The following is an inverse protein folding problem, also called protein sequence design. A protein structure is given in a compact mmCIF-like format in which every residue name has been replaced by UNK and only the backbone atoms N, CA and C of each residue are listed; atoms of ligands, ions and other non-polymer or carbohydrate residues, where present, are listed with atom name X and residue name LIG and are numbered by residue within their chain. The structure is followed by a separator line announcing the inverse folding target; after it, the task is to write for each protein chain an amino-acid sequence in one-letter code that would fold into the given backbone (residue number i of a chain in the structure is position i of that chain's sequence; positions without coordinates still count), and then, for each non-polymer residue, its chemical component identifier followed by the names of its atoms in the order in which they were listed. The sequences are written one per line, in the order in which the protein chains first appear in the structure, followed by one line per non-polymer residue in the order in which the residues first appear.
data_IF_718182168458
#
_entry.id   IF_718182168458
#
_cell.length_a   1.000
_cell.length_b   1.000
_cell.length_c   1.000
_cell.angle_alpha   90.00
_cell.angle_beta   90.00
_cell.angle_gamma   90.00
#
_symmetry.space_group_name_H-M   'P 1'
#
loop_
_entity.id
_entity.type
_entity.pdbx_description
1 polymer ?
#
# COMPACT_ATOMS: atom_id res chain seq x y z
N UNK A 1 -34.47 58.28 -3.02
CA UNK A 1 -35.53 57.10 -2.54
C UNK A 1 -36.30 56.91 -4.22
N UNK A 2 -35.97 55.80 -4.81
CA UNK A 2 -36.42 54.87 -4.58
C UNK A 2 -35.63 53.91 -5.41
N UNK A 3 -34.82 52.71 -5.34
CA UNK A 3 -33.73 51.97 -6.62
C UNK A 3 -34.81 50.65 -6.99
N UNK A 4 -34.72 50.70 -7.83
CA UNK A 4 -35.33 48.83 -8.05
C UNK A 4 -34.40 47.99 -8.00
N UNK A 5 -35.49 47.09 -7.44
CA UNK A 5 -35.01 45.11 -7.15
C UNK A 5 -34.33 44.33 -8.20
N UNK A 6 -33.24 44.78 -8.30
CA UNK A 6 -32.43 43.13 -9.18
C UNK A 6 -32.61 42.18 -8.55
N UNK A 7 -32.95 41.11 -9.17
CA UNK A 7 -33.06 39.74 -8.97
C UNK A 7 -31.62 39.33 -9.27
N UNK A 8 -31.32 38.32 -7.97
CA UNK A 8 -29.95 37.20 -8.56
C UNK A 8 -30.09 36.06 -7.92
N UNK A 9 -29.86 35.24 -8.92
CA UNK A 9 -29.99 33.80 -8.72
C UNK A 9 -29.37 32.82 -8.15
N UNK A 10 -29.98 32.52 -7.28
CA UNK A 10 -29.21 31.11 -6.53
C UNK A 10 -28.87 29.84 -7.53
N UNK A 11 -27.39 30.18 -7.98
CA UNK A 11 -26.42 29.31 -8.39
C UNK A 11 -25.87 28.63 -7.21
N UNK A 12 -26.13 27.55 -6.85
CA UNK A 12 -25.61 26.54 -5.38
C UNK A 12 -24.74 25.89 -5.97
N UNK A 13 -23.49 26.28 -7.29
CA UNK A 13 -22.40 24.83 -6.63
C UNK A 13 -22.31 24.36 -5.37
N UNK A 14 -22.19 23.16 -5.51
CA UNK A 14 -21.94 22.33 -4.37
C UNK A 14 -20.46 22.36 -4.40
N UNK A 15 -20.44 22.66 -3.04
CA UNK A 15 -18.53 22.92 -2.30
C UNK A 15 -18.22 21.51 -2.78
N UNK A 16 -17.18 21.53 -3.64
CA UNK A 16 -16.08 20.15 -3.83
C UNK A 16 -15.61 20.23 -3.19
N UNK A 17 -14.96 19.57 -1.16
CA UNK A 17 -14.34 19.35 -0.07
C UNK A 17 -12.58 19.61 -1.02
N UNK A 18 -11.86 19.82 -0.94
CA UNK A 18 -10.49 20.11 -1.33
C UNK A 18 -9.77 19.04 -0.86
N UNK A 19 -10.30 18.51 0.00
CA UNK A 19 -9.47 16.65 0.28
C UNK A 19 -10.13 15.97 -0.18
N UNK A 20 -11.11 15.68 -0.89
CA UNK A 20 -11.39 14.48 -1.88
C UNK A 20 -10.28 14.64 -2.82
N UNK A 21 -9.99 13.09 -2.98
CA UNK A 21 -8.98 12.91 -4.19
C UNK A 21 -7.38 13.59 -3.84
N UNK A 22 -7.56 13.79 -2.64
CA UNK A 22 -5.91 14.39 -3.13
C UNK A 22 -4.58 13.21 -2.65
N UNK A 23 -4.90 12.38 -1.70
CA UNK A 23 -4.06 10.95 -1.70
C UNK A 23 -3.75 9.92 -2.94
N UNK A 24 -5.20 9.88 -3.48
CA UNK A 24 -5.16 9.11 -4.98
C UNK A 24 -4.22 10.02 -5.99
N UNK A 25 -4.35 11.34 -6.28
CA UNK A 25 -3.86 12.43 -6.89
C UNK A 25 -1.72 12.02 -6.28
N UNK A 26 -2.17 12.62 -5.33
CA UNK A 26 -0.66 12.39 -4.94
C UNK A 26 0.50 11.18 -5.23
N UNK A 27 -0.08 10.00 -4.98
CA UNK A 27 -0.07 8.49 -5.04
C UNK A 27 0.04 8.24 -6.83
N UNK A 28 -0.59 8.97 -7.58
CA UNK A 28 -0.41 8.94 -8.86
C UNK A 28 0.75 9.71 -9.24
N UNK A 29 1.01 10.80 -9.00
CA UNK A 29 1.96 11.85 -8.86
C UNK A 29 3.62 10.89 -8.76
N UNK A 30 3.29 10.35 -7.40
CA UNK A 30 5.08 9.99 -7.26
C UNK A 30 5.02 8.43 -7.90
N UNK A 31 4.17 7.85 -8.17
CA UNK A 31 3.69 6.99 -8.61
C UNK A 31 4.62 7.01 -10.21
N UNK A 32 4.03 8.07 -10.95
CA UNK A 32 4.72 8.58 -12.38
C UNK A 32 5.87 8.65 -12.73
N UNK A 33 6.15 9.11 -11.15
CA UNK A 33 7.80 9.79 -11.28
C UNK A 33 8.53 9.08 -10.50
N UNK A 34 7.83 7.54 -10.32
CA UNK A 34 8.99 6.56 -9.42
C UNK A 34 9.84 7.13 -8.50
N UNK A 35 8.62 8.09 -8.04
CA UNK A 35 9.61 8.27 -6.59
C UNK A 35 9.38 7.60 -5.34
N UNK A 36 10.02 7.61 -4.45
CA UNK A 36 10.58 6.59 -3.35
C UNK A 36 10.87 6.89 -2.27
N UNK A 37 10.14 6.30 -1.19
CA UNK A 37 11.00 7.27 0.29
C UNK A 37 12.63 6.77 0.54
N UNK A 38 13.60 7.47 0.99
CA UNK A 38 14.47 7.75 1.20
C UNK A 38 15.40 6.50 2.27
N UNK A 39 16.25 5.89 1.14
CA UNK A 39 16.54 4.18 1.99
C UNK A 39 15.91 3.45 1.19
N UNK A 40 14.36 3.66 0.64
CA UNK A 40 13.84 2.51 0.07
C UNK A 40 14.62 1.07 -0.19
N UNK A 41 15.96 1.61 -1.33
CA UNK A 41 16.42 0.46 -1.77
C UNK A 41 17.46 -0.46 -0.71
N UNK A 42 17.75 0.26 -0.18
CA UNK A 42 18.77 -0.08 1.37
C UNK A 42 17.56 -1.01 2.08
N UNK A 43 16.32 -0.63 2.43
CA UNK A 43 15.83 -1.28 2.81
C UNK A 43 14.80 -2.47 2.82
N UNK A 44 14.78 -2.74 1.21
CA UNK A 44 14.42 -3.48 0.47
C UNK A 44 15.25 -4.73 0.19
N UNK A 45 16.25 -4.10 0.46
CA UNK A 45 17.92 -5.25 0.25
C UNK A 45 17.62 -6.04 1.66
N UNK A 46 17.38 -5.43 3.31
CA UNK A 46 17.77 -5.74 4.11
C UNK A 46 16.19 -6.43 4.11
N UNK A 47 15.21 -6.72 3.93
CA UNK A 47 14.22 -7.46 3.68
C UNK A 47 14.39 -8.56 2.78
N UNK A 48 15.43 -8.77 1.73
CA UNK A 48 15.25 -9.50 0.72
C UNK A 48 16.63 -10.24 1.61
N UNK A 49 17.24 -10.27 2.48
CA UNK A 49 18.40 -10.84 3.44
C UNK A 49 17.99 -11.80 4.26
N UNK A 50 17.12 -11.71 4.67
CA UNK A 50 15.60 -12.50 5.49
C UNK A 50 14.36 -13.16 5.26
N UNK A 51 14.54 -13.06 3.62
CA UNK A 51 13.57 -13.90 3.10
C UNK A 51 13.90 -14.95 2.00
N UNK A 52 13.13 -15.36 1.71
CA UNK A 52 13.62 -16.32 0.19
C UNK A 52 13.44 -16.11 -1.26
N UNK A 53 12.94 -15.04 -1.21
CA UNK A 53 12.40 -13.95 -2.10
C UNK A 53 10.77 -12.71 -2.01
N UNK A 54 11.33 -12.19 -3.08
CA UNK A 54 10.32 -10.97 -3.43
C UNK A 54 9.47 -10.96 -4.31
N UNK A 55 8.65 -11.29 -4.84
CA UNK A 55 7.44 -11.75 -5.22
C UNK A 55 6.47 -9.98 -5.79
N UNK A 56 6.80 -9.10 -6.74
CA UNK A 56 5.62 -8.60 -7.37
C UNK A 56 5.70 -8.42 -8.94
N UNK A 57 4.07 -8.79 -9.15
CA UNK A 57 3.70 -8.98 -10.54
C UNK A 57 4.46 -10.17 -11.14
N UNK A 58 4.44 -11.43 -10.82
CA UNK A 58 4.69 -12.60 -11.15
C UNK A 58 5.96 -12.22 -11.27
N UNK A 59 6.96 -11.79 -10.86
CA UNK A 59 8.45 -11.46 -11.15
C UNK A 59 8.67 -11.78 -9.29
N UNK A 60 9.67 -12.55 -9.04
CA UNK A 60 10.89 -12.61 -7.95
C UNK A 60 11.80 -12.21 -8.20
N UNK A 61 12.32 -11.42 -7.01
CA UNK A 61 13.91 -11.27 -6.27
C UNK A 61 14.21 -12.27 -5.42
N UNK A 62 15.26 -12.76 -6.16
CA UNK A 62 15.19 -14.58 -4.90
C UNK A 62 16.48 -13.80 -4.20
N UNK A 63 16.65 -14.09 -2.80
CA UNK A 63 17.51 -14.13 -1.78
C UNK A 63 18.97 -13.96 -2.15
N UNK A 64 19.93 -15.20 -3.60
CA UNK A 64 20.48 -14.95 -4.14
C UNK A 64 21.35 -13.41 -4.63
N UNK A 65 20.20 -12.55 -5.29
CA UNK A 65 20.93 -11.42 -5.33
C UNK A 65 21.51 -10.57 -4.50
N UNK A 66 21.47 -10.75 -2.41
CA UNK A 66 22.12 -10.43 -2.03
C UNK A 66 23.53 -10.54 -1.62
N UNK A 67 23.70 -12.04 -2.44
CA UNK A 67 25.59 -12.57 -2.31
C UNK A 67 25.84 -11.91 -3.18
N UNK A 68 25.39 -11.40 -4.29
CA UNK A 68 26.16 -10.98 -5.76
C UNK A 68 26.39 -9.31 -5.77
N UNK A 69 25.07 -8.67 -4.54
CA UNK A 69 25.41 -7.28 -4.65
C UNK A 69 24.84 -6.64 -3.54
N UNK A 70 25.79 -5.59 -3.23
CA UNK A 70 25.57 -4.73 -1.71
C UNK A 70 24.14 -4.49 -1.52
N UNK A 71 23.28 -3.98 -1.05
CA UNK A 71 22.43 -2.45 -0.17
C UNK A 71 22.41 -1.34 -0.64
N UNK A 72 23.93 -0.69 -1.60
CA UNK A 72 24.11 0.37 -1.50
C UNK A 72 24.63 0.67 -3.04
N UNK A 73 24.69 -0.08 -3.97
CA UNK A 73 24.87 -0.59 -5.42
C UNK A 73 23.86 0.08 -6.11
N UNK A 74 24.16 0.47 -7.10
CA UNK A 74 23.96 1.09 -8.22
C UNK A 74 22.28 -0.01 -8.85
N UNK A 75 23.25 -1.41 -8.98
CA UNK A 75 22.31 -2.40 -9.73
C UNK A 75 21.49 -2.59 -9.22
N UNK A 76 21.90 -3.27 -7.67
CA UNK A 76 20.51 -3.61 -7.04
C UNK A 76 19.10 -2.64 -6.98
N UNK A 77 19.45 -1.65 -6.54
CA UNK A 77 18.20 -0.45 -6.71
C UNK A 77 17.64 -0.76 -8.65
N UNK A 78 18.48 -0.65 -9.72
CA UNK A 78 17.76 -0.11 -10.78
C UNK A 78 16.87 -2.19 -10.83
N UNK A 79 17.19 -2.91 -9.82
CA UNK A 79 16.42 -4.60 -10.30
C UNK A 79 15.09 -4.41 -9.84
N UNK A 80 15.17 -3.36 -8.63
CA UNK A 80 13.69 -3.10 -7.89
C UNK A 80 13.04 -2.41 -8.63
N UNK A 81 14.01 -1.24 -9.21
CA UNK A 81 13.07 -0.23 -9.96
C UNK A 81 12.48 -0.98 -11.41
N UNK A 82 13.16 -1.38 -11.94
CA UNK A 82 12.88 -2.48 -13.23
C UNK A 82 11.66 -3.53 -12.68
N UNK A 83 11.66 -4.15 -11.57
CA UNK A 83 10.04 -4.40 -11.32
C UNK A 83 8.72 -3.53 -11.09
N UNK A 84 9.01 -2.55 -10.10
CA UNK A 84 7.95 -1.52 -10.11
C UNK A 84 7.56 -0.72 -11.35
N UNK A 85 8.38 -0.85 -12.13
CA UNK A 85 8.10 -0.27 -13.39
C UNK A 85 7.62 -1.05 -14.54
N UNK A 86 7.57 -2.45 -14.38
CA UNK A 86 6.54 -3.14 -14.73
C UNK A 86 4.69 -3.09 -14.25
N UNK A 87 4.34 -2.07 -13.18
CA UNK A 87 3.23 -1.68 -12.86
C UNK A 87 2.69 -1.00 -13.57
N UNK A 88 1.69 -0.78 -14.53
CA UNK A 88 1.41 0.15 -15.56
C UNK A 88 0.84 1.17 -14.85
N UNK A 89 -0.19 1.16 -13.56
CA UNK A 89 -0.87 2.36 -12.56
C UNK A 89 -0.13 2.46 -11.44
N UNK A 90 0.59 3.96 -11.62
CA UNK A 90 0.91 4.49 -10.78
C UNK A 90 0.54 4.40 -9.11
N UNK A 91 -0.68 5.04 -9.35
CA UNK A 91 -1.00 4.86 -7.85
C UNK A 91 -0.91 3.39 -6.67
N UNK A 92 -1.30 2.23 -7.50
CA UNK A 92 -1.22 0.92 -7.36
C UNK A 92 0.63 0.33 -6.80
N UNK A 93 1.46 1.47 -7.73
CA UNK A 93 3.41 1.08 -8.04
C UNK A 93 3.48 1.60 -6.49
N UNK A 94 2.81 2.67 -6.18
CA UNK A 94 2.99 3.28 -4.87
C UNK A 94 2.01 2.77 -3.69
N UNK A 95 1.44 2.21 -3.62
CA UNK A 95 0.61 1.15 -2.34
C UNK A 95 1.97 0.11 -2.16
N UNK A 96 2.35 -0.32 -3.74
CA UNK A 96 3.45 -1.39 -3.18
C UNK A 96 4.59 -1.42 -2.48
N UNK A 97 5.30 0.35 -3.03
CA UNK A 97 6.04 0.76 -2.30
C UNK A 97 5.68 1.29 -0.67
N UNK A 98 4.74 1.58 -0.31
CA UNK A 98 4.34 1.85 1.06
C UNK A 98 4.14 0.24 1.33
N UNK A 99 3.81 -0.76 1.24
CA UNK A 99 3.98 -2.32 1.34
C UNK A 99 5.38 -2.31 1.80
N UNK A 100 6.21 -2.23 0.90
CA UNK A 100 7.37 -2.89 1.14
C UNK A 100 8.15 -1.99 2.18
N UNK A 101 7.80 -0.52 2.08
CA UNK A 101 8.41 0.24 3.69
C UNK A 101 7.84 -0.78 4.86
N UNK A 102 6.63 -1.09 5.25
CA UNK A 102 6.18 -1.27 5.96
C UNK A 102 6.77 -2.67 6.73
N UNK A 103 6.60 -3.96 5.27
CA UNK A 103 7.96 -4.96 5.82
C UNK A 103 9.30 -4.45 6.18
N UNK A 104 9.77 -3.59 5.48
CA UNK A 104 10.86 -3.31 6.26
C UNK A 104 11.02 -2.84 7.46
N UNK A 105 10.06 -1.97 7.81
CA UNK A 105 10.49 -1.71 9.49
C UNK A 105 9.83 -2.91 10.15
N UNK A 106 9.61 -4.11 10.23
CA UNK A 106 9.80 -5.72 11.35
C UNK A 106 10.85 -5.84 10.58
N UNK A 107 11.76 -5.68 10.11
CA UNK A 107 13.14 -6.17 9.49
C UNK A 107 13.97 -5.57 10.65
N UNK A 108 13.79 -3.89 10.68
CA UNK A 108 14.88 -3.22 11.02
C UNK A 108 14.30 -3.16 12.84
N UNK A 109 13.28 -3.19 13.16
CA UNK A 109 12.87 -3.31 14.56
C UNK A 109 13.25 -5.08 14.99
N UNK A 110 13.76 -6.10 14.73
CA UNK A 110 13.94 -7.59 14.67
C UNK A 110 12.94 -8.06 14.92
N UNK A 111 11.65 -7.62 14.74
CA UNK A 111 10.24 -8.08 14.85
C UNK A 111 10.31 -9.40 14.03
N UNK A 112 11.17 -9.57 12.84
CA UNK A 112 11.04 -10.94 11.92
C UNK A 112 12.25 -11.24 11.91
N UNK A 113 12.94 -11.95 11.93
CA UNK A 113 14.74 -12.67 12.10
C UNK A 113 14.48 -13.15 10.29
N UNK A 114 13.29 -14.33 10.29
CA UNK A 114 13.70 -14.88 9.16
C UNK A 114 12.40 -15.05 8.50
N UNK A 115 12.08 -14.28 7.11
CA UNK A 115 10.54 -15.51 6.50
C UNK A 115 10.55 -16.50 6.34
N UNK A 116 9.98 -17.30 6.40
CA UNK A 116 10.27 -19.10 5.93
C UNK A 116 9.76 -19.01 4.15
N UNK A 117 8.50 -18.38 3.69
CA UNK A 117 7.99 -17.94 2.39
C UNK A 117 8.24 -16.63 1.40
N UNK A 118 8.39 -16.66 0.25
CA UNK A 118 8.86 -16.02 -0.74
C UNK A 118 7.37 -14.92 -0.16
N UNK A 119 7.96 -13.53 -0.05
CA UNK A 119 6.94 -12.60 0.06
C UNK A 119 5.99 -12.17 -1.08
N UNK A 120 4.26 -12.40 -1.27
CA UNK A 120 4.11 -11.77 -2.18
C UNK A 120 3.31 -10.24 -1.80
N UNK A 121 4.23 -9.40 -2.04
CA UNK A 121 4.07 -7.76 -2.11
C UNK A 121 2.30 -7.49 -2.32
N UNK A 122 1.63 -7.92 -3.51
CA UNK A 122 0.66 -8.03 -3.95
C UNK A 122 -0.33 -8.18 -3.33
N UNK A 123 -0.32 -9.67 -2.65
CA UNK A 123 -1.03 -10.31 -2.06
C UNK A 123 -1.56 -9.64 -0.36
N UNK A 124 -0.05 -8.76 -0.05
CA UNK A 124 0.43 -8.10 1.52
C UNK A 124 -1.28 -6.73 0.53
N UNK A 125 -1.07 -6.22 0.19
CA UNK A 125 -1.87 -5.26 -0.39
C UNK A 125 -3.29 -5.22 -0.43
N UNK A 126 -3.61 -6.38 -1.17
CA UNK A 126 -4.93 -6.87 -0.93
C UNK A 126 -5.60 -7.43 -0.13
N UNK A 127 -4.87 -8.17 0.91
CA UNK A 127 -5.34 -8.33 2.32
C UNK A 127 -5.25 -6.57 2.92
N UNK A 128 -4.71 -6.37 3.29
CA UNK A 128 -4.74 -4.93 3.67
C UNK A 128 -6.15 -4.06 3.07
N UNK A 129 -6.38 -4.50 1.17
CA UNK A 129 -7.39 -3.45 1.26
C UNK A 129 -8.63 -4.53 1.80
N UNK A 130 -8.80 -5.68 1.60
CA UNK A 130 -10.13 -6.95 2.76
C UNK A 130 -10.40 -6.03 4.09
N UNK A 131 -9.07 -5.99 5.06
CA UNK A 131 -9.03 -5.49 6.17
C UNK A 131 -9.77 -3.75 5.97
N UNK A 132 -9.61 -3.08 5.09
CA UNK A 132 -10.17 -1.97 4.80
C UNK A 132 -11.81 -1.87 4.80
N UNK A 133 -11.82 -3.06 3.74
CA UNK A 133 -13.30 -2.74 3.88
C UNK A 133 -14.06 -3.29 4.54
N UNK A 134 -13.98 -4.45 5.60
CA UNK A 134 -14.38 -5.17 6.73
C UNK A 134 -14.97 -3.64 7.85
N UNK A 135 -13.45 -2.72 7.82
CA UNK A 135 -13.46 -1.77 8.59
C UNK A 135 -14.97 -0.56 8.18
N UNK A 136 -15.09 -0.62 6.79
CA UNK A 136 -15.63 0.38 6.37
C UNK A 136 -17.10 0.27 6.27
N UNK A 137 -16.95 -1.45 6.31
CA UNK A 137 -18.81 -1.58 6.48
C UNK A 137 -19.35 -1.27 8.09
N UNK A 138 -18.21 -2.03 8.95
CA UNK A 138 -18.26 -1.85 10.32
C UNK A 138 -18.63 -0.24 10.89
N UNK A 139 -18.24 0.52 10.04
CA UNK A 139 -18.19 1.89 10.45
C UNK A 139 -18.81 3.01 9.32
N UNK A 140 -19.85 2.29 8.57
CA UNK A 140 -20.34 3.06 7.19
C UNK A 140 -19.70 4.07 6.86
N UNK A 141 -18.06 3.61 6.85
CA UNK A 141 -17.58 4.45 5.57
C UNK A 141 -17.86 4.64 4.15
N UNK A 142 -16.98 5.56 3.53
CA UNK A 142 -17.07 5.72 2.65
C UNK A 142 -17.24 5.02 1.50
N UNK A 143 -16.79 3.80 1.51
CA UNK A 143 -17.09 2.66 0.59
C UNK A 143 -18.31 2.19 0.83
N UNK A 144 -19.07 2.67 1.65
CA UNK A 144 -20.76 2.29 1.61
C UNK A 144 -21.47 2.73 0.42
N UNK A 145 -20.67 3.52 -0.66
CA UNK A 145 -21.32 4.61 -1.43
C UNK A 145 -21.12 4.12 -2.60
N UNK A 146 -20.26 2.51 -2.29
CA UNK A 146 -19.85 2.05 -3.81
C UNK A 146 -19.86 0.24 -3.11
N UNK A 147 -18.25 -0.03 -3.64
CA UNK A 147 -18.41 -1.47 -3.48
C UNK A 147 -18.60 -2.21 -2.10
N UNK A 148 -19.11 -1.63 -1.06
CA UNK A 148 -19.26 -2.36 0.10
C UNK A 148 -21.16 -2.94 0.31
N UNK A 149 -21.62 -2.24 -0.85
CA UNK A 149 -23.33 -2.55 -0.46
C UNK A 149 -23.71 -3.08 -2.07
N UNK A 150 -24.90 -3.91 -1.54
CA UNK A 150 -25.29 -4.51 -3.21
C UNK A 150 -26.45 -4.02 -2.92
N UNK A 151 -27.55 -3.23 -4.08
CA UNK A 151 -26.95 -2.34 -5.12
C UNK A 151 -26.04 -1.52 -5.01
N UNK A 152 -24.76 -1.13 -5.25
CA UNK A 152 -24.01 0.16 -5.69
C UNK A 152 -24.83 1.23 -5.20
N UNK A 153 -24.71 2.66 -4.62
CA UNK A 153 -24.96 3.54 -4.33
C UNK A 153 -24.75 4.21 -5.73
N UNK A 154 -23.24 4.58 -6.06
CA UNK A 154 -22.68 4.97 -7.44
C UNK A 154 -21.32 3.62 -7.65
N UNK A 155 -20.84 3.96 -9.00
CA UNK A 155 -20.01 3.04 -9.48
C UNK A 155 -18.91 3.22 -8.58
N UNK A 156 -18.06 2.33 -8.29
CA UNK A 156 -16.55 2.42 -7.79
C UNK A 156 -15.70 2.70 -8.71
N UNK A 157 -14.79 3.58 -8.87
CA UNK A 157 -13.58 3.06 -9.68
C UNK A 157 -12.43 2.69 -9.06
N UNK A 158 -12.86 1.49 -9.23
CA UNK A 158 -12.03 0.06 -8.93
C UNK A 158 -10.19 0.19 -9.85
N UNK A 159 -9.55 -0.15 -9.68
CA UNK A 159 -8.78 0.20 -10.40
C UNK A 159 -7.68 -1.15 -9.83
N UNK A 160 -7.34 -2.17 -10.62
CA UNK A 160 -6.56 -3.30 -10.11
C UNK A 160 -7.30 -4.03 -8.77
N UNK A 161 -8.61 -4.14 -8.89
CA UNK A 161 -9.54 -4.78 -7.64
C UNK A 161 -9.68 -3.78 -6.61
N UNK A 162 -8.76 -2.71 -6.50
CA UNK A 162 -8.49 -2.04 -4.94
C UNK A 162 -10.01 -1.02 -5.33
N UNK A 163 -10.26 -0.72 -4.41
CA UNK A 163 -11.62 0.53 -4.16
C UNK A 163 -10.68 2.21 -4.24
N UNK A 164 -11.51 2.68 -4.76
CA UNK A 164 -11.08 4.37 -5.30
C UNK A 164 -10.76 4.99 -3.76
N UNK A 165 -11.71 4.63 -2.92
CA UNK A 165 -11.18 5.14 -1.20
C UNK A 165 -10.02 5.01 -0.73
N UNK A 166 -9.29 3.39 -1.07
CA UNK A 166 -8.69 3.10 -0.41
C UNK A 166 -7.58 3.94 -0.89
N UNK A 167 -7.39 4.14 -2.10
CA UNK A 167 -5.85 5.00 -2.81
C UNK A 167 -6.18 6.58 -2.74
N UNK A 168 -7.11 6.58 -1.86
CA UNK A 168 -7.61 8.39 -1.67
C UNK A 168 -7.36 8.22 0.07
N UNK A 169 -7.05 6.91 0.45
CA UNK A 169 -6.82 7.22 2.18
C UNK A 169 -5.88 7.70 2.31
N UNK A 170 -5.47 8.47 3.60
CA UNK A 170 -3.63 9.49 4.27
C UNK A 170 -3.03 7.89 4.45
N UNK A 171 -1.82 8.29 4.30
CA UNK A 171 -0.43 6.98 4.70
C UNK A 171 -0.99 6.75 6.33
N UNK A 172 -1.39 7.75 7.10
CA UNK A 172 -1.32 7.88 8.42
C UNK A 172 -3.04 8.03 8.92
N UNK A 173 -2.97 7.99 10.26
CA UNK A 173 -4.34 7.67 10.59
C UNK A 173 -4.89 6.46 10.99
N UNK A 174 -5.95 6.46 12.04
CA UNK A 174 -6.79 5.29 12.34
C UNK A 174 -7.01 4.39 11.27
N UNK A 175 -7.45 4.86 10.06
CA UNK A 175 -8.17 4.81 8.78
C UNK A 175 -7.09 4.75 7.78
N UNK A 176 -5.85 4.91 7.73
CA UNK A 176 -4.90 5.21 6.81
C UNK A 176 -4.00 4.04 6.40
N UNK A 177 -3.74 4.46 5.18
CA UNK A 177 -3.26 3.08 4.20
C UNK A 177 -2.02 2.25 5.03
N UNK A 178 -1.65 3.25 6.01
CA UNK A 178 -0.01 1.91 6.85
C UNK A 178 -0.57 1.21 7.77
N UNK A 179 -1.94 2.10 8.50
CA UNK A 179 -2.69 1.06 9.29
C UNK A 179 -3.30 -0.21 9.17
N UNK A 180 -3.71 -0.24 7.69
CA UNK A 180 -4.07 -1.46 7.11
C UNK A 180 -2.83 -2.09 6.54
N UNK A 181 -2.26 -1.86 6.24
CA UNK A 181 -0.83 -2.46 5.45
C UNK A 181 -0.22 -2.76 6.75
N UNK A 182 0.24 -2.28 8.06
CA UNK A 182 0.79 -2.78 8.86
C UNK A 182 -0.10 -4.26 9.67
N UNK A 183 -1.45 -4.07 9.85
CA UNK A 183 -2.55 -5.19 10.24
C UNK A 183 -1.96 -6.11 9.36
N UNK A 184 -1.94 -6.16 7.82
CA UNK A 184 -1.91 -7.55 6.81
C UNK A 184 -0.57 -8.01 6.91
N UNK A 185 0.51 -7.17 7.59
CA UNK A 185 1.33 -7.56 7.42
C UNK A 185 1.32 -8.67 8.57
N UNK A 186 0.93 -8.19 10.05
CA UNK A 186 0.97 -9.16 11.11
C UNK A 186 0.26 -10.07 11.04
N UNK A 187 -0.66 -10.10 10.21
CA UNK A 187 -1.83 -11.30 9.97
C UNK A 187 -0.51 -12.69 9.35
N UNK A 188 -0.02 -12.07 8.24
CA UNK A 188 0.96 -12.74 7.57
C UNK A 188 2.09 -13.79 8.35
N UNK A 189 2.29 -12.42 9.39
CA UNK A 189 3.39 -13.03 10.67
C UNK A 189 2.45 -14.05 11.36
N UNK A 190 1.51 -14.00 11.71
CA UNK A 190 1.01 -14.71 13.12
C UNK A 190 0.24 -15.99 11.97
N UNK A 191 0.27 -16.17 10.69
CA UNK A 191 0.27 -17.55 10.39
C UNK A 191 1.53 -18.04 10.23
N UNK A 192 2.31 -18.00 10.28
CA UNK A 192 3.77 -18.41 10.57
C UNK A 192 4.20 -19.27 11.83
N UNK A 193 3.91 -20.69 11.91
CA UNK A 193 3.92 -21.44 12.85
C UNK A 193 4.88 -20.93 13.68
N UNK A 194 4.75 -20.47 15.18
CA UNK A 194 5.38 -20.43 16.38
C UNK A 194 6.20 -21.90 16.38
N UNK A 195 6.73 -21.89 15.43
CA UNK A 195 8.20 -23.58 16.01
C UNK A 195 9.38 -23.28 15.45
N UNK A 196 10.33 -22.63 16.01
CA UNK A 196 11.54 -23.26 16.87
C UNK A 196 12.20 -22.55 17.67
N UNK A 197 11.76 -22.15 19.33
CA UNK A 197 12.41 -21.98 20.20
C UNK A 197 12.65 -23.27 20.71
N UNK A 198 13.15 -24.16 20.20
CA UNK A 198 13.92 -25.14 21.29
C UNK A 198 15.14 -25.68 20.21
N UNK A 199 16.18 -24.93 20.66
CA UNK A 199 17.28 -26.16 20.98
C UNK A 199 17.35 -27.15 21.74
N UNK A 200 17.50 -27.84 21.75
CA UNK A 200 17.44 -29.40 22.75
C UNK A 200 19.32 -29.46 22.32
N UNK A 201 19.93 -29.66 23.41
CA UNK A 201 21.08 -29.85 23.18
C UNK A 201 21.44 -31.70 23.08
N UNK A 202 22.03 -31.95 22.42
CA UNK A 202 22.42 -33.00 22.45
C UNK A 202 24.19 -33.79 21.97
#
# INVERSE_FOLDING_TARGET
MTVKPDSAGEGSEPSEHPERGQWARRRQLDGALNRVPVGFYSRVWGVLERCPGIWIRGKCLPRGLTREMTAGEFKFALRVEEMLNKIPEPEYRQLLVEALMVISLTVENDAVYTFRDPLDVEGIVQRAHGIFLEDQRQYVGNSMLCCCVSPPVRPCNTMVGICEHFYDSAPSGCFGTMTYLVRAVAHMMHELPASLHECVPS
#
